data_IF_544793049174
#
_entry.id   IF_544793049174
#
_cell.length_a   1.000
_cell.length_b   1.000
_cell.length_c   1.000
_cell.angle_alpha   90.00
_cell.angle_beta   90.00
_cell.angle_gamma   90.00
#
_symmetry.space_group_name_H-M   'P 1'
#
loop_
_entity.id
_entity.type
_entity.pdbx_description
1 polymer ?
#
# COMPACT_ATOMS: atom_id res chain seq x y z
N UNK A 1 14.02 1.84 8.25
CA UNK A 1 12.25 1.76 7.52
C UNK A 1 11.18 1.63 8.47
N UNK A 2 10.14 2.12 9.23
CA UNK A 2 9.56 2.27 9.42
C UNK A 2 7.97 2.59 9.62
N UNK A 3 6.92 1.51 9.98
CA UNK A 3 5.24 1.72 9.99
C UNK A 3 5.01 3.32 10.99
N UNK A 4 4.18 4.33 10.41
CA UNK A 4 3.87 5.27 11.31
C UNK A 4 2.51 5.77 11.58
N UNK A 5 1.53 5.02 10.78
CA UNK A 5 0.31 5.09 10.57
C UNK A 5 -0.18 4.04 9.76
N UNK A 6 -1.31 3.44 10.43
CA UNK A 6 -2.35 2.24 8.95
C UNK A 6 -3.84 2.51 9.38
N UNK A 7 -4.28 2.61 8.47
CA UNK A 7 -5.84 2.57 8.06
C UNK A 7 -6.27 1.80 7.23
N UNK A 8 -6.89 0.63 7.57
CA UNK A 8 -8.12 -0.21 7.01
C UNK A 8 -8.78 0.30 6.49
N UNK A 9 -9.68 0.14 5.07
CA UNK A 9 -10.33 0.88 4.45
C UNK A 9 -11.19 -0.49 4.22
N UNK A 10 -12.83 0.03 4.85
CA UNK A 10 -14.04 -1.24 3.91
C UNK A 10 -14.45 -0.52 3.07
N UNK A 11 -14.12 -0.44 1.68
CA UNK A 11 -14.37 -0.09 0.32
C UNK A 11 -15.71 -1.49 0.13
N UNK A 12 -16.52 -1.10 -0.48
CA UNK A 12 -16.94 -2.76 -0.95
C UNK A 12 -16.33 -2.91 -2.19
N UNK A 13 -16.16 -4.09 -2.66
CA UNK A 13 -15.31 -4.72 -3.63
C UNK A 13 -16.75 -4.33 -5.05
N UNK A 14 -16.07 -3.44 -6.01
CA UNK A 14 -17.00 -3.49 -7.50
C UNK A 14 -16.34 -3.91 -8.37
N UNK A 15 -15.40 -5.21 -8.47
CA UNK A 15 -15.24 -5.87 -9.66
C UNK A 15 -13.92 -5.29 -10.24
N UNK A 16 -13.24 -4.52 -9.08
CA UNK A 16 -11.99 -3.67 -9.89
C UNK A 16 -10.64 -3.83 -9.08
N UNK A 17 -10.10 -2.83 -8.96
CA UNK A 17 -9.17 -2.13 -8.41
C UNK A 17 -9.84 -1.85 -6.54
N UNK A 18 -9.88 -2.62 -5.79
CA UNK A 18 -10.02 -2.67 -4.20
C UNK A 18 -8.60 -1.77 -3.23
N UNK A 19 -9.14 -0.75 -2.84
CA UNK A 19 -8.48 -0.06 -1.70
C UNK A 19 -8.13 -1.31 -0.21
N UNK A 20 -7.46 -1.57 -0.17
CA UNK A 20 -7.85 -2.58 1.51
C UNK A 20 -7.49 -1.37 2.53
N UNK A 21 -6.09 -0.89 2.30
CA UNK A 21 -6.46 0.43 3.34
C UNK A 21 -5.08 1.61 3.25
N UNK A 22 -4.12 2.36 3.87
CA UNK A 22 -3.70 3.53 3.68
C UNK A 22 -2.58 3.24 4.89
N UNK A 23 -1.30 3.39 4.57
CA UNK A 23 -0.24 3.61 5.43
C UNK A 23 1.09 4.80 5.13
N UNK A 24 1.32 5.19 6.14
CA UNK A 24 2.33 6.05 6.44
C UNK A 24 3.20 5.28 7.01
N UNK A 25 4.89 5.78 5.87
CA UNK A 25 5.77 5.05 6.44
C UNK A 25 7.10 6.00 6.18
N UNK A 26 7.91 5.98 7.39
CA UNK A 26 9.33 6.29 7.62
C UNK A 26 10.11 5.21 6.79
N UNK A 27 10.45 5.82 5.36
CA UNK A 27 11.07 5.26 4.40
C UNK A 27 12.70 5.01 4.62
N UNK A 28 13.18 5.95 5.34
CA UNK A 28 14.79 6.55 5.51
C UNK A 28 14.71 7.48 6.82
N UNK A 29 15.61 7.48 7.68
CA UNK A 29 15.78 8.68 8.81
C UNK A 29 15.11 10.23 8.39
N UNK A 30 15.25 10.55 7.06
CA UNK A 30 15.40 11.75 6.51
C UNK A 30 14.15 12.32 5.65
N UNK A 31 13.44 10.33 4.96
CA UNK A 31 12.10 10.65 4.34
C UNK A 31 10.91 10.25 4.82
N UNK A 32 9.87 10.70 4.97
CA UNK A 32 8.65 10.02 5.15
C UNK A 32 7.99 9.95 3.70
N UNK A 33 7.05 9.06 3.78
CA UNK A 33 5.68 8.99 2.55
C UNK A 33 4.49 8.76 3.14
N UNK A 34 3.76 9.46 2.84
CA UNK A 34 2.50 9.41 3.36
C UNK A 34 1.86 8.89 2.70
N UNK A 35 0.08 8.33 2.69
CA UNK A 35 -1.03 7.59 1.77
C UNK A 35 -0.75 7.14 0.96
N UNK A 36 0.12 5.93 1.71
CA UNK A 36 0.72 5.01 0.06
C UNK A 36 -0.35 4.14 0.05
N UNK A 37 -1.32 3.70 -0.75
CA UNK A 37 -2.60 2.93 -0.85
C UNK A 37 -2.16 1.33 -1.13
N UNK A 38 -2.52 0.49 -0.26
CA UNK A 38 -2.50 -1.01 -0.01
C UNK A 38 -3.84 -1.47 -1.68
N UNK A 39 -3.71 -2.28 -2.60
CA UNK A 39 -4.40 -2.69 -3.22
C UNK A 39 -4.67 -3.60 -3.34
N UNK A 40 -5.71 -4.33 -3.61
CA UNK A 40 -5.79 -5.78 -4.42
C UNK A 40 -6.41 -5.34 -5.98
N UNK A 41 -5.40 -6.04 -6.32
CA UNK A 41 -5.53 -5.88 -8.16
C UNK A 41 -6.79 -6.58 -9.01
N UNK A 42 -7.22 -6.39 -10.19
CA UNK A 42 -8.06 -7.21 -11.12
C UNK A 42 -7.62 -9.21 -10.79
N UNK A 43 -6.26 -9.02 -10.79
CA UNK A 43 -5.88 -10.43 -10.94
C UNK A 43 -5.59 -11.33 -9.59
N UNK A 44 -6.25 -10.66 -8.44
CA UNK A 44 -5.92 -10.96 -7.03
C UNK A 44 -4.95 -10.36 -6.40
N UNK A 45 -3.85 -9.55 -6.99
CA UNK A 45 -2.58 -9.68 -6.56
C UNK A 45 -2.64 -8.52 -5.58
N UNK A 46 -2.48 -8.50 -4.69
CA UNK A 46 -2.00 -7.24 -3.49
C UNK A 46 -0.71 -6.44 -3.55
N UNK A 47 -0.88 -5.47 -3.70
CA UNK A 47 0.41 -4.42 -4.00
C UNK A 47 0.37 -3.24 -3.37
N UNK A 48 1.64 -2.63 -3.01
CA UNK A 48 1.20 -0.86 -2.42
C UNK A 48 1.52 -0.31 -3.38
N UNK A 49 0.95 1.02 -3.11
CA UNK A 49 1.30 2.17 -4.58
C UNK A 49 1.74 3.58 -3.81
N UNK A 50 2.30 4.43 -4.22
CA UNK A 50 2.98 5.86 -3.66
C UNK A 50 1.06 6.44 -3.74
N UNK A 51 0.43 7.40 -3.58
CA UNK A 51 -0.21 8.34 -3.18
C UNK A 51 0.07 9.21 -5.25
N UNK A 52 -1.08 10.01 -5.57
CA UNK A 52 -0.73 10.72 -6.75
C UNK A 52 -0.60 11.97 -5.91
N UNK A 53 0.46 12.71 -6.92
CA UNK A 53 0.08 13.86 -7.08
C UNK A 53 -0.43 14.74 -8.34
N UNK A 54 -1.94 15.01 -8.30
CA UNK A 54 -2.39 15.74 -9.46
C UNK A 54 -2.14 14.20 -10.17
N UNK A 55 -1.68 14.35 -11.76
CA UNK A 55 -1.72 13.72 -12.69
C UNK A 55 -0.62 12.69 -12.40
N UNK A 56 0.44 12.61 -11.41
CA UNK A 56 1.41 11.64 -11.51
C UNK A 56 1.48 11.17 -9.72
N UNK A 57 2.05 9.73 -10.02
CA UNK A 57 2.51 9.18 -9.04
C UNK A 57 3.77 10.16 -8.23
N UNK A 58 3.47 10.32 -6.93
CA UNK A 58 4.15 11.35 -6.34
C UNK A 58 5.53 10.24 -5.94
N UNK A 59 6.02 8.89 -5.67
CA UNK A 59 7.06 8.21 -6.19
C UNK A 59 6.69 7.18 -6.59
N UNK A 60 8.20 6.49 -6.89
CA UNK A 60 7.85 5.13 -7.43
C UNK A 60 9.06 4.17 -6.85
N UNK A 61 9.06 3.02 -6.23
CA UNK A 61 10.11 2.15 -5.79
C UNK A 61 10.50 1.05 -6.82
N UNK A 62 11.68 0.49 -6.51
CA UNK A 62 12.27 -0.93 -6.94
C UNK A 62 11.33 -1.97 -6.56
N UNK A 63 11.22 -3.04 -7.33
CA UNK A 63 10.48 -3.84 -7.07
C UNK A 63 10.70 -4.40 -5.60
N UNK A 64 12.23 -4.52 -5.11
CA UNK A 64 12.18 -5.48 -4.07
C UNK A 64 11.89 -4.23 -2.94
N UNK A 65 11.63 -3.27 -2.86
CA UNK A 65 11.39 -2.18 -2.07
C UNK A 65 10.10 -2.51 -2.00
N UNK A 66 9.17 -2.24 -3.00
CA UNK A 66 7.32 -2.63 -3.50
C UNK A 66 7.13 -3.60 -2.18
N UNK A 67 7.50 -4.86 -2.36
CA UNK A 67 7.55 -6.25 -1.92
C UNK A 67 7.78 -6.13 -0.26
N UNK A 68 8.54 -5.42 0.30
CA UNK A 68 8.73 -5.06 1.52
C UNK A 68 7.62 -4.30 2.25
N UNK A 69 7.13 -3.18 1.43
CA UNK A 69 6.58 -2.14 1.90
C UNK A 69 5.03 -2.86 2.05
N UNK A 70 4.65 -3.74 0.95
CA UNK A 70 3.73 -4.18 0.49
C UNK A 70 3.78 -5.53 1.98
N UNK A 71 4.17 -5.85 1.82
CA UNK A 71 4.60 -7.33 3.44
C UNK A 71 3.71 -6.37 4.15
N UNK A 72 4.62 -5.31 5.26
CA UNK A 72 4.74 -4.24 5.90
C UNK A 72 3.22 -3.91 5.98
N UNK A 73 2.48 -3.69 4.75
CA UNK A 73 1.28 -2.84 4.60
C UNK A 73 0.34 -4.28 4.91
N UNK A 74 0.28 -5.13 4.63
CA UNK A 74 -0.71 -6.25 5.16
C UNK A 74 -0.76 -6.94 6.21
N UNK A 75 0.56 -6.55 6.88
CA UNK A 75 0.61 -7.05 8.17
C UNK A 75 0.06 -5.97 9.43
N UNK A 76 0.51 -5.07 8.93
CA UNK A 76 -0.20 -3.53 9.32
C UNK A 76 -1.76 -3.32 9.34
N UNK A 77 -2.42 -4.08 8.38
CA UNK A 77 -3.34 -3.33 7.66
C UNK A 77 -4.66 -4.92 8.71
N UNK A 78 -4.17 -6.07 8.78
CA UNK A 78 -4.87 -7.13 9.15
C UNK A 78 -5.62 -7.72 8.32
N UNK A 79 -5.21 -7.72 6.86
CA UNK A 79 -5.97 -8.06 5.50
C UNK A 79 -5.10 -9.85 5.64
N UNK A 80 -5.97 -10.76 5.00
CA UNK A 80 -5.41 -11.78 4.42
C UNK A 80 -4.14 -11.65 3.36
N UNK A 81 -3.19 -12.50 3.56
CA UNK A 81 -1.92 -12.56 2.72
C UNK A 81 -3.04 -13.61 1.49
N UNK A 82 -3.36 -13.30 0.25
CA UNK A 82 -4.05 -13.76 -0.88
C UNK A 82 -4.31 -15.46 -0.37
N UNK A 83 -5.05 -15.68 -0.31
CA UNK A 83 -5.78 -17.21 -0.70
C UNK A 83 -5.54 -17.56 -2.35
N UNK A 84 -4.50 -18.02 -2.49
CA UNK A 84 -4.66 -18.83 -3.42
C UNK A 84 -5.40 -19.98 -4.37
#
# INVERSE_FOLDING_TARGET
MKLLFARPLAEPDKGGHLCLGTIDVELTPDARLYGLRLLRMRDGAIRLFAPHAGKRRAATFSPELTERLTRMAIEAIGVPANDR
#
